data_IF_859813287716
#
_entry.id   IF_859813287716
#
_cell.length_a   1.000
_cell.length_b   1.000
_cell.length_c   1.000
_cell.angle_alpha   90.00
_cell.angle_beta   90.00
_cell.angle_gamma   90.00
#
_symmetry.space_group_name_H-M   'P 1'
#
loop_
_entity.id
_entity.type
_entity.pdbx_description
1 polymer ?
#
# COMPACT_ATOMS: atom_id res chain seq x y z
N UNK A 1 -11.86 43.83 -20.52
CA UNK A 1 -10.73 43.22 -19.60
C UNK A 1 -11.25 42.35 -19.09
N UNK A 2 -10.92 41.53 -18.28
CA UNK A 2 -11.61 40.55 -17.81
C UNK A 2 -11.17 41.13 -15.80
N UNK A 3 -11.96 41.08 -15.03
CA UNK A 3 -11.54 41.57 -13.92
C UNK A 3 -10.64 40.44 -12.72
N UNK A 4 -10.60 40.77 -11.54
CA UNK A 4 -9.75 39.76 -11.47
C UNK A 4 -10.49 38.97 -10.46
N UNK A 5 -11.80 39.17 -10.00
CA UNK A 5 -12.80 38.13 -9.79
C UNK A 5 -12.64 37.18 -11.06
N UNK A 6 -13.10 37.46 -12.17
CA UNK A 6 -13.37 36.81 -13.47
C UNK A 6 -11.75 35.65 -14.04
N UNK A 7 -11.14 36.37 -13.69
CA UNK A 7 -9.47 35.56 -13.45
C UNK A 7 -9.58 34.94 -12.27
N UNK A 8 -9.86 34.48 -11.13
CA UNK A 8 -9.89 33.99 -9.96
C UNK A 8 -10.94 32.76 -10.42
N UNK A 9 -12.34 33.16 -10.93
CA UNK A 9 -13.18 32.46 -11.41
C UNK A 9 -12.72 31.12 -12.69
N UNK A 10 -11.68 31.63 -13.00
CA UNK A 10 -11.58 31.14 -14.75
C UNK A 10 -10.11 29.90 -13.99
N UNK A 11 -9.55 30.38 -13.00
CA UNK A 11 -8.55 29.47 -12.69
C UNK A 11 -9.42 28.59 -11.45
N UNK A 12 -10.05 28.88 -10.81
CA UNK A 12 -10.76 27.82 -10.36
C UNK A 12 -11.22 26.80 -10.75
N UNK A 13 -11.92 27.19 -11.65
CA UNK A 13 -12.45 26.11 -13.28
C UNK A 13 -11.53 25.19 -13.65
N UNK A 14 -10.84 26.11 -14.26
CA UNK A 14 -9.42 24.90 -14.72
C UNK A 14 -8.89 24.06 -13.42
N UNK A 15 -8.92 24.25 -12.33
CA UNK A 15 -8.16 23.28 -11.29
C UNK A 15 -9.31 22.29 -11.22
N UNK A 16 -10.67 22.67 -11.05
CA UNK A 16 -11.65 21.70 -11.10
C UNK A 16 -11.39 20.64 -11.75
N UNK A 17 -11.04 21.04 -13.34
CA UNK A 17 -10.99 20.36 -14.35
C UNK A 17 -10.40 19.19 -14.40
N UNK A 18 -8.56 19.84 -13.78
CA UNK A 18 -7.66 19.10 -13.50
C UNK A 18 -7.48 18.20 -12.68
N UNK A 19 -8.64 18.24 -11.34
CA UNK A 19 -9.11 17.41 -10.47
C UNK A 19 -9.97 16.24 -11.20
N UNK A 20 -10.84 16.38 -11.62
CA UNK A 20 -11.80 15.77 -12.38
C UNK A 20 -10.56 15.04 -13.20
N UNK A 21 -9.95 15.33 -14.70
CA UNK A 21 -9.25 14.29 -15.44
C UNK A 21 -8.12 14.01 -14.32
N UNK A 22 -7.79 13.95 -13.33
CA UNK A 22 -6.63 12.80 -12.31
C UNK A 22 -7.40 11.90 -11.87
N UNK A 23 -8.78 12.14 -11.32
CA UNK A 23 -9.88 11.24 -11.01
C UNK A 23 -9.74 10.13 -12.09
N UNK A 24 -10.43 10.72 -13.44
CA UNK A 24 -10.71 9.75 -14.48
C UNK A 24 -9.13 8.98 -14.94
N UNK A 25 -8.12 9.27 -14.50
CA UNK A 25 -6.92 9.27 -14.78
C UNK A 25 -6.73 7.92 -14.19
N UNK A 26 -6.84 7.81 -12.67
CA UNK A 26 -6.77 6.93 -11.76
C UNK A 26 -7.70 6.04 -11.76
N UNK A 27 -8.86 6.20 -11.73
CA UNK A 27 -9.89 5.21 -12.21
C UNK A 27 -9.87 4.35 -13.43
N UNK A 28 -9.46 4.47 -14.73
CA UNK A 28 -9.05 3.86 -15.64
C UNK A 28 -8.18 3.03 -15.40
N UNK A 29 -7.02 3.57 -14.70
CA UNK A 29 -5.79 2.29 -14.25
C UNK A 29 -5.73 2.34 -12.87
N UNK A 30 -6.99 2.26 -12.25
CA UNK A 30 -7.03 1.12 -10.64
C UNK A 30 -5.89 0.09 -10.85
N UNK A 31 -6.16 -0.84 -11.45
CA UNK A 31 -5.29 -1.84 -12.06
C UNK A 31 -4.05 -1.69 -11.75
N UNK A 32 -3.51 -1.03 -12.12
CA UNK A 32 -1.59 -0.69 -12.21
C UNK A 32 -1.53 0.12 -11.02
N UNK A 33 -2.45 1.13 -10.50
CA UNK A 33 -2.33 1.67 -9.06
C UNK A 33 -2.29 0.18 -7.99
N UNK A 34 -3.64 -0.61 -7.98
CA UNK A 34 -3.74 -1.76 -7.19
C UNK A 34 -1.84 -2.66 -7.19
N UNK A 35 -1.37 -3.34 -8.52
CA UNK A 35 -0.02 -3.55 -9.03
C UNK A 35 0.94 -3.26 -8.26
N UNK A 36 1.28 -1.47 -8.03
CA UNK A 36 2.07 -0.61 -7.11
C UNK A 36 1.98 -1.06 -6.10
N UNK A 37 1.09 -0.64 -5.46
CA UNK A 37 0.43 -1.04 -4.02
C UNK A 37 0.85 -2.47 -3.48
N UNK A 38 0.61 -3.29 -4.23
CA UNK A 38 0.97 -4.76 -3.66
C UNK A 38 2.67 -4.79 -4.22
N UNK A 39 3.04 -4.54 -4.77
CA UNK A 39 4.88 -4.20 -5.13
C UNK A 39 5.26 -3.88 -4.49
N UNK A 40 4.77 -2.66 -3.79
CA UNK A 40 5.40 -1.67 -2.80
C UNK A 40 5.33 -2.48 -1.28
N UNK A 41 4.26 -2.71 -0.88
CA UNK A 41 4.38 -3.91 -0.05
C UNK A 41 4.99 -5.16 0.09
N UNK A 42 5.23 -5.80 -1.19
CA UNK A 42 6.10 -6.83 -0.93
C UNK A 42 7.43 -7.01 -0.83
N UNK A 43 7.76 -5.10 -1.33
CA UNK A 43 9.40 -4.91 -1.25
C UNK A 43 9.34 -4.64 0.66
N UNK A 44 8.52 -4.39 1.33
CA UNK A 44 8.28 -4.55 2.70
C UNK A 44 8.23 -2.70 3.11
N UNK A 45 7.65 -2.11 2.00
CA UNK A 45 7.57 -0.56 1.82
C UNK A 45 6.31 -0.29 2.57
N UNK A 46 5.73 0.82 2.59
CA UNK A 46 4.14 2.15 2.84
C UNK A 46 4.59 2.86 1.80
N UNK A 47 3.43 3.50 1.97
CA UNK A 47 3.42 5.03 1.01
C UNK A 47 4.14 6.32 1.45
N UNK A 48 4.89 6.12 2.48
CA UNK A 48 5.76 7.05 3.12
C UNK A 48 7.13 6.95 2.76
N UNK A 49 7.09 5.66 2.08
CA UNK A 49 8.63 5.27 1.40
C UNK A 49 9.56 4.84 2.73
N UNK A 50 8.79 4.32 3.88
CA UNK A 50 9.48 3.75 4.92
C UNK A 50 8.95 2.12 4.87
N UNK A 51 10.11 1.62 5.60
CA UNK A 51 9.96 0.20 5.61
C UNK A 51 8.91 -0.03 6.49
N UNK A 52 7.70 -1.31 6.22
CA UNK A 52 6.98 -1.84 7.12
C UNK A 52 7.26 -1.80 8.63
N UNK A 53 6.49 -1.28 9.54
CA UNK A 53 6.82 -1.96 11.47
C UNK A 53 5.69 -2.42 12.22
N UNK A 54 5.99 -3.40 12.64
CA UNK A 54 7.23 -3.40 13.45
C UNK A 54 7.87 -4.65 12.64
N UNK A 55 8.92 -4.82 12.52
CA UNK A 55 10.14 -5.94 12.31
C UNK A 55 9.61 -7.13 12.54
N UNK A 56 10.03 -8.27 12.14
CA UNK A 56 10.22 -9.57 12.79
C UNK A 56 10.34 -9.75 14.34
N UNK A 57 11.76 -9.01 14.30
CA UNK A 57 12.70 -9.21 15.61
C UNK A 57 11.58 -7.94 16.96
N UNK A 58 10.94 -7.29 16.10
CA UNK A 58 10.21 -6.64 17.31
C UNK A 58 8.66 -6.53 17.09
N UNK A 59 8.63 -7.66 16.53
CA UNK A 59 6.49 -8.16 16.48
C UNK A 59 6.15 -8.73 17.62
N UNK A 60 5.16 -8.31 18.59
CA UNK A 60 4.45 -8.77 19.81
C UNK A 60 4.15 -10.24 19.40
N UNK A 61 3.67 -10.61 18.09
CA UNK A 61 2.95 -11.73 18.09
C UNK A 61 4.03 -12.96 17.93
N UNK A 62 5.22 -12.54 17.83
CA UNK A 62 6.30 -13.78 18.58
C UNK A 62 6.24 -14.05 20.28
N UNK A 63 5.84 -13.12 20.83
CA UNK A 63 5.47 -13.38 22.70
C UNK A 63 4.05 -14.00 22.53
N UNK A 64 3.40 -14.10 21.89
CA UNK A 64 2.15 -14.58 22.12
C UNK A 64 2.35 -16.36 21.80
N UNK A 65 1.10 -17.35 22.15
CA UNK A 65 0.88 -18.70 22.37
C UNK A 65 0.73 -18.95 20.47
N UNK A 66 1.76 -19.72 20.38
CA UNK A 66 1.40 -20.29 18.60
C UNK A 66 2.85 -21.27 18.43
N UNK A 67 2.35 -21.49 17.24
CA UNK A 67 3.59 -22.69 16.15
C UNK A 67 4.86 -21.74 16.06
N UNK A 68 5.16 -20.10 16.00
CA UNK A 68 5.63 -19.38 15.84
C UNK A 68 6.65 -18.48 17.46
N UNK A 69 6.12 -18.90 18.25
CA UNK A 69 6.39 -17.78 19.33
C UNK A 69 7.45 -18.73 19.64
N UNK A 70 8.62 -17.20 20.37
CA UNK A 70 10.16 -17.00 20.22
C UNK A 70 10.78 -17.77 19.04
N UNK A 71 9.97 -17.82 18.08
CA UNK A 71 10.70 -17.86 16.75
C UNK A 71 11.08 -17.24 15.01
N UNK A 72 10.99 -16.10 15.55
CA UNK A 72 11.00 -14.92 14.45
C UNK A 72 12.23 -15.30 13.48
N UNK A 73 13.41 -16.00 14.03
CA UNK A 73 14.93 -16.80 12.78
C UNK A 73 14.15 -17.48 12.36
N UNK A 74 13.46 -18.63 12.75
CA UNK A 74 13.15 -19.75 11.78
C UNK A 74 11.49 -19.11 10.91
N UNK A 75 10.60 -17.81 11.42
CA UNK A 75 10.02 -17.51 10.30
C UNK A 75 10.59 -16.84 9.41
N UNK A 76 11.92 -15.95 9.27
CA UNK A 76 12.25 -15.14 8.76
C UNK A 76 12.76 -16.33 7.23
N UNK A 77 13.52 -17.33 7.88
CA UNK A 77 13.69 -18.27 6.83
C UNK A 77 12.61 -18.79 5.93
N UNK A 78 11.39 -19.28 6.73
CA UNK A 78 10.06 -19.45 6.02
C UNK A 78 9.71 -19.02 5.18
N UNK A 79 9.53 -17.14 5.23
CA UNK A 79 8.84 -16.41 5.10
C UNK A 79 9.69 -16.05 3.60
N UNK A 80 10.98 -16.43 3.64
CA UNK A 80 11.79 -15.75 2.60
C UNK A 80 12.00 -17.53 1.59
N UNK A 81 11.21 -17.92 1.93
CA UNK A 81 10.92 -19.53 0.77
C UNK A 81 9.32 -19.32 0.18
N UNK A 82 8.65 -19.22 1.16
CA UNK A 82 7.52 -18.65 0.15
C UNK A 82 7.23 -17.29 0.00
N UNK A 83 8.12 -16.18 -0.11
CA UNK A 83 8.11 -15.05 -0.54
C UNK A 83 9.13 -14.25 -0.32
N UNK A 84 10.29 -14.83 -1.99
CA UNK A 84 11.24 -14.57 -2.17
C UNK A 84 11.83 -13.19 -2.56
N UNK A 85 12.79 -12.65 -1.78
CA UNK A 85 12.86 -11.08 -1.80
C UNK A 85 13.52 -11.12 -3.24
N UNK A 86 12.61 -9.58 -3.90
CA UNK A 86 13.19 -9.48 -5.65
C UNK A 86 12.90 -8.48 -5.77
N UNK A 87 13.61 -7.80 -6.60
CA UNK A 87 13.25 -6.25 -7.27
C UNK A 87 12.03 -6.19 -7.71
N UNK A 88 11.18 -5.07 -7.69
CA UNK A 88 10.03 -4.85 -8.27
C UNK A 88 10.08 -4.44 -9.37
N UNK A 89 9.30 -4.95 -10.32
CA UNK A 89 8.53 -4.88 -11.50
C UNK A 89 8.82 -3.61 -12.15
N UNK A 90 7.99 -2.92 -11.41
CA UNK A 90 7.04 -1.82 -12.23
C UNK A 90 7.80 -0.46 -11.17
N UNK A 91 7.84 -0.59 -9.81
CA UNK A 91 8.68 -0.04 -9.36
C UNK A 91 9.98 0.57 -9.14
N UNK A 92 10.71 -0.93 -9.53
CA UNK A 92 11.93 -1.32 -9.14
C UNK A 92 12.33 -0.93 -7.99
N UNK A 93 11.72 -1.22 -6.64
CA UNK A 93 12.25 -1.09 -5.60
C UNK A 93 13.11 -2.50 -5.57
N UNK A 94 14.20 -1.62 -4.50
CA UNK A 94 14.64 -3.06 -4.09
C UNK A 94 14.38 -4.51 -3.22
N UNK A 95 15.27 -5.59 -2.99
CA UNK A 95 14.38 -6.58 -2.43
C UNK A 95 14.08 -5.93 -1.22
N UNK A 96 13.36 -6.96 -0.95
CA UNK A 96 13.28 -6.99 0.79
C UNK A 96 14.32 -7.51 1.57
N UNK A 97 14.25 -6.15 3.16
CA UNK A 97 14.79 -7.07 4.33
C UNK A 97 14.32 -8.40 4.64
N UNK A 98 15.41 -9.23 5.39
CA UNK A 98 14.39 -10.43 5.92
C UNK A 98 14.22 -10.08 7.39
N UNK A 99 13.83 -9.13 7.79
CA UNK A 99 13.45 -8.77 8.89
C UNK A 99 12.35 -7.98 8.98
N UNK A 100 11.52 -7.82 7.85
CA UNK A 100 10.88 -6.81 7.70
C UNK A 100 9.64 -7.32 6.87
N UNK A 101 8.07 -7.09 7.32
CA UNK A 101 7.18 -7.94 6.75
C UNK A 101 6.83 -7.65 5.70
N UNK A 102 6.15 -8.27 4.33
CA UNK A 102 5.43 -7.93 3.51
C UNK A 102 3.81 -8.30 3.32
N UNK A 103 3.14 -8.30 4.45
CA UNK A 103 1.90 -8.70 4.87
C UNK A 103 1.60 -10.05 3.47
N UNK A 104 2.17 -10.59 2.66
CA UNK A 104 2.00 -11.43 2.02
C UNK A 104 2.22 -12.85 2.88
N UNK A 105 1.16 -14.17 2.62
CA UNK A 105 1.17 -15.29 3.01
C UNK A 105 0.96 -16.57 2.22
N UNK A 106 -0.48 -16.21 1.89
CA UNK A 106 -1.16 -16.73 0.52
C UNK A 106 -1.44 -15.94 -0.69
N UNK A 107 -1.40 -14.88 -0.47
CA UNK A 107 -1.63 -13.53 -1.36
C UNK A 107 -3.54 -13.16 -1.27
N UNK A 108 -4.01 -13.73 -0.16
CA UNK A 108 -5.23 -13.17 -0.23
C UNK A 108 -5.65 -11.69 0.25
N UNK A 109 -5.10 -11.16 1.35
CA UNK A 109 -4.91 -10.07 1.33
C UNK A 109 -4.55 -9.30 0.03
N UNK A 110 -3.63 -9.48 -0.36
CA UNK A 110 -3.38 -8.96 -1.63
C UNK A 110 -4.71 -8.38 -2.22
N UNK A 111 -4.97 -9.69 -2.57
CA UNK A 111 -6.24 -9.99 -3.78
C UNK A 111 -7.71 -9.11 -2.76
N UNK A 112 -7.75 -8.84 -1.81
CA UNK A 112 -8.96 -8.06 -1.23
C UNK A 112 -8.18 -6.40 -1.41
N UNK A 113 -7.76 -6.18 -2.08
CA UNK A 113 -7.11 -4.64 -1.84
C UNK A 113 -7.96 -4.20 -3.33
N UNK A 114 -9.20 -3.11 -3.18
CA UNK A 114 -9.95 -2.32 -3.67
C UNK A 114 -9.56 -1.38 -4.27
N UNK A 115 -9.66 -0.59 -5.29
CA UNK A 115 -9.96 0.92 -5.89
C UNK A 115 -11.33 0.93 -5.71
N UNK A 116 -11.77 2.49 -5.58
CA UNK A 116 -13.05 3.08 -6.15
C UNK A 116 -12.90 4.60 -5.69
N UNK A 117 -13.36 4.74 -6.94
CA UNK A 117 -13.86 5.91 -7.16
C UNK A 117 -14.67 7.13 -6.45
N UNK A 118 -14.58 8.00 -5.49
CA UNK A 118 -15.57 8.66 -4.62
C UNK A 118 -15.54 9.91 -5.81
N UNK A 119 -16.44 10.94 -5.51
CA UNK A 119 -16.70 11.80 -5.53
C UNK A 119 -15.93 12.70 -6.11
N UNK A 120 -14.38 13.42 -5.02
CA UNK A 120 -13.25 13.66 -5.08
C UNK A 120 -12.08 13.14 -4.73
N UNK A 121 -12.79 11.51 -4.56
CA UNK A 121 -10.76 11.18 -4.24
C UNK A 121 -11.37 9.60 -4.75
N UNK A 122 -10.00 8.98 -4.73
CA UNK A 122 -10.03 7.37 -5.00
C UNK A 122 -9.61 7.04 -3.32
N UNK A 123 -10.53 5.73 -3.16
CA UNK A 123 -10.71 5.25 -2.00
C UNK A 123 -10.10 3.72 -2.30
N UNK A 124 -8.52 3.42 -1.13
CA UNK A 124 -8.10 1.59 -1.30
C UNK A 124 -8.29 1.23 0.20
N UNK A 125 -9.10 0.41 -0.08
CA UNK A 125 -9.41 -0.47 1.06
C UNK A 125 -9.57 -2.15 0.90
N UNK A 126 -9.90 -2.82 1.85
CA UNK A 126 -9.82 -4.41 1.71
C UNK A 126 -11.28 -5.23 1.63
N UNK A 127 -11.36 -6.03 0.87
CA UNK A 127 -12.93 -6.03 0.53
C UNK A 127 -12.95 -7.90 0.97
N UNK A 128 -13.58 -8.45 1.93
CA UNK A 128 -13.80 -9.92 2.30
C UNK A 128 -12.17 -10.79 2.68
N UNK A 129 -12.13 -9.75 3.36
CA UNK A 129 -10.80 -10.39 3.83
C UNK A 129 -11.30 -10.35 5.23
N UNK A 130 -11.13 -10.89 5.99
CA UNK A 130 -11.50 -10.54 7.77
C UNK A 130 -10.63 -9.77 8.51
N UNK A 131 -9.24 -10.47 8.47
CA UNK A 131 -8.29 -9.21 9.09
C UNK A 131 -7.68 -7.87 8.36
N UNK A 132 -8.09 -8.09 7.23
CA UNK A 132 -7.72 -6.63 6.73
C UNK A 132 -7.87 -5.57 7.94
N UNK A 133 -9.08 -4.91 8.38
CA UNK A 133 -8.95 -4.10 9.21
C UNK A 133 -7.64 -4.05 10.33
N UNK A 134 -7.30 -5.33 10.92
CA UNK A 134 -6.39 -5.48 11.94
C UNK A 134 -5.40 -5.58 11.27
N UNK A 135 -5.11 -5.87 10.34
CA UNK A 135 -3.53 -5.38 9.31
C UNK A 135 -3.34 -3.83 9.14
N UNK A 136 -4.48 -3.28 8.84
CA UNK A 136 -5.01 -2.14 8.76
C UNK A 136 -4.03 -1.06 9.96
N UNK A 137 -4.84 -1.37 10.93
CA UNK A 137 -4.84 -0.54 12.53
C UNK A 137 -3.35 -1.08 12.69
N UNK A 138 -2.31 -2.34 12.63
CA UNK A 138 -1.25 -2.67 12.81
C UNK A 138 -0.26 -1.96 12.21
N UNK A 139 -0.56 -1.58 11.01
CA UNK A 139 0.63 -1.33 9.65
C UNK A 139 0.68 0.25 9.83
N UNK A 140 -0.81 0.52 9.87
CA UNK A 140 -1.31 2.13 9.32
C UNK A 140 -1.84 2.10 7.87
N UNK A 141 -2.30 3.47 7.68
CA UNK A 141 -3.17 3.42 6.67
C UNK A 141 -2.32 3.62 5.04
N UNK A 142 -0.90 4.15 5.83
CA UNK A 142 0.11 4.39 4.81
C UNK A 142 0.21 3.21 3.82
N UNK A 143 -0.18 1.85 4.68
CA UNK A 143 0.10 0.80 3.52
C UNK A 143 -0.78 0.65 2.55
N UNK A 144 -2.02 1.47 1.89
CA UNK A 144 -2.85 1.54 0.37
C UNK A 144 -2.39 2.53 0.15
N UNK A 145 -1.82 3.85 0.28
CA UNK A 145 -0.51 4.72 -0.34
C UNK A 145 0.58 4.22 -1.03
N UNK A 146 0.81 5.14 -2.77
CA UNK A 146 2.21 5.05 -3.37
C UNK A 146 2.96 6.10 -2.82
N UNK A 147 4.25 5.74 -2.54
CA UNK A 147 5.71 6.16 -2.29
C UNK A 147 5.60 7.41 -3.48
N UNK A 148 6.47 8.20 -3.14
CA UNK A 148 7.15 9.37 -4.42
C UNK A 148 7.99 9.23 -4.89
N UNK A 149 8.60 8.39 -4.91
CA UNK A 149 9.68 7.73 -5.69
C UNK A 149 9.69 7.01 -7.17
#
# INVERSE_FOLDING_TARGET
>A
MANIYEVSKTINAIAAGLEEECLNCMDTNKSIIRDCIQEQLYSGMDGTDRCLSPTYDNDPYFNEPGPWQNKPEKYKRWKEKITPPVVSFLLNLPPRPSEIPNLFITGTFYDSIRLERLNRSMSVFTEGFIDGPDIQKKYGDNIFALGSS
#
